data_IF_503540152194
#
_entry.id   IF_503540152194
#
_cell.length_a   1.000
_cell.length_b   1.000
_cell.length_c   1.000
_cell.angle_alpha   90.00
_cell.angle_beta   90.00
_cell.angle_gamma   90.00
#
_symmetry.space_group_name_H-M   'P 1'
#
loop_
_entity.id
_entity.type
_entity.pdbx_description
1 polymer ?
#
# COMPACT_ATOMS: atom_id res chain seq x y z
N UNK A 1 9.87 -26.36 0.42
CA UNK A 1 9.07 -25.85 2.29
C UNK A 1 8.60 -23.96 2.09
N UNK A 2 8.05 -23.76 2.33
CA UNK A 2 7.50 -22.71 3.05
C UNK A 2 8.00 -21.65 4.50
N UNK A 3 8.27 -20.46 4.18
CA UNK A 3 9.00 -19.73 5.36
C UNK A 3 8.14 -19.41 6.79
N UNK A 4 6.57 -19.92 6.37
CA UNK A 4 5.89 -20.22 7.26
C UNK A 4 4.36 -20.90 6.77
N UNK A 5 4.09 -21.76 8.18
CA UNK A 5 3.41 -22.69 7.43
C UNK A 5 2.66 -23.16 9.10
N UNK A 6 1.10 -23.41 9.01
CA UNK A 6 -0.02 -23.48 10.01
C UNK A 6 -1.58 -24.23 9.51
N UNK A 7 -2.06 -24.95 9.85
CA UNK A 7 -3.57 -24.94 9.90
C UNK A 7 -4.46 -23.68 9.23
N UNK A 8 -4.52 -23.55 8.12
CA UNK A 8 -5.20 -21.84 7.73
C UNK A 8 -4.69 -20.53 7.69
N UNK A 9 -2.93 -20.75 8.18
CA UNK A 9 -2.06 -19.45 8.26
C UNK A 9 -0.67 -19.97 7.72
N UNK A 10 -0.14 -19.00 7.06
CA UNK A 10 1.37 -18.63 6.93
C UNK A 10 1.61 -18.63 5.16
N UNK A 11 2.48 -18.75 4.66
CA UNK A 11 3.19 -18.35 3.08
C UNK A 11 2.68 -19.53 2.35
N UNK A 12 2.33 -18.90 1.19
CA UNK A 12 2.21 -19.89 0.06
C UNK A 12 2.89 -19.85 -1.17
N UNK A 13 3.52 -20.14 -1.72
CA UNK A 13 4.09 -20.11 -3.42
C UNK A 13 4.58 -21.13 -3.88
N UNK A 14 3.85 -21.52 -4.72
CA UNK A 14 3.59 -22.87 -5.05
C UNK A 14 4.50 -22.43 -6.74
N UNK A 15 5.76 -23.69 -6.56
CA UNK A 15 6.70 -23.71 -7.72
C UNK A 15 5.68 -24.10 -8.96
N UNK A 16 6.20 -23.48 -10.44
CA UNK A 16 4.66 -23.13 -11.45
C UNK A 16 6.19 -24.12 -12.57
N UNK A 17 5.08 -24.83 -13.62
CA UNK A 17 6.00 -24.80 -14.69
C UNK A 17 7.25 -24.71 -15.21
N UNK A 18 8.38 -25.42 -15.57
CA UNK A 18 9.76 -24.55 -15.75
C UNK A 18 10.70 -23.28 -15.06
N UNK A 19 9.97 -23.43 -13.47
CA UNK A 19 10.48 -23.07 -12.54
C UNK A 19 11.73 -23.74 -12.10
N UNK A 20 12.76 -23.41 -11.58
CA UNK A 20 13.85 -24.53 -11.08
C UNK A 20 14.03 -24.73 -9.42
N UNK A 21 14.04 -25.92 -8.84
CA UNK A 21 14.12 -26.02 -7.55
C UNK A 21 14.48 -27.12 -7.03
N UNK A 22 15.11 -26.97 -5.74
CA UNK A 22 16.11 -27.66 -5.30
C UNK A 22 15.67 -28.90 -4.40
N UNK A 23 15.96 -30.61 -5.09
CA UNK A 23 15.11 -31.40 -4.05
C UNK A 23 16.03 -31.89 -2.83
N UNK A 24 15.47 -32.39 -2.15
CA UNK A 24 15.92 -32.97 -1.19
C UNK A 24 15.71 -34.40 -1.01
N UNK A 25 15.98 -35.75 0.02
CA UNK A 25 15.55 -36.77 -0.21
C UNK A 25 15.43 -37.45 1.28
N UNK A 26 14.45 -37.70 1.47
CA UNK A 26 14.14 -38.10 3.35
C UNK A 26 14.92 -39.20 3.52
N UNK A 27 15.28 -39.41 4.29
CA UNK A 27 16.41 -40.25 5.13
C UNK A 27 17.33 -40.97 3.77
N UNK A 28 17.81 -40.08 3.12
CA UNK A 28 17.97 -40.27 2.23
C UNK A 28 17.75 -41.66 0.83
N UNK A 29 16.74 -41.46 0.70
CA UNK A 29 15.59 -42.13 -0.23
C UNK A 29 15.33 -41.77 -1.43
N UNK A 30 15.87 -42.05 -2.42
CA UNK A 30 15.46 -41.46 -3.84
C UNK A 30 13.93 -41.25 -3.66
N UNK A 31 13.14 -42.04 -3.89
CA UNK A 31 11.71 -42.37 -3.86
C UNK A 31 10.59 -41.67 -2.20
N UNK A 32 11.38 -40.99 -2.07
CA UNK A 32 11.03 -39.81 -0.97
C UNK A 32 11.39 -38.33 -1.13
N UNK A 33 11.24 -37.85 -2.56
CA UNK A 33 11.76 -36.73 -2.57
C UNK A 33 10.95 -35.63 -1.72
N UNK A 34 11.56 -34.20 -1.39
CA UNK A 34 10.87 -32.93 -0.73
C UNK A 34 11.78 -32.01 -1.52
N UNK A 35 10.92 -30.76 -1.97
CA UNK A 35 11.02 -29.74 -2.39
C UNK A 35 11.75 -28.76 -1.24
N UNK A 36 13.29 -28.39 -1.44
CA UNK A 36 13.56 -27.31 -0.52
C UNK A 36 12.98 -25.83 -0.54
N UNK A 37 13.55 -25.56 -1.75
CA UNK A 37 13.24 -24.45 -2.25
C UNK A 37 13.38 -24.18 -3.61
N UNK A 38 12.70 -23.01 -3.95
CA UNK A 38 12.69 -22.64 -5.72
C UNK A 38 14.16 -21.89 -6.07
N UNK A 39 15.14 -22.00 -6.81
CA UNK A 39 16.22 -21.53 -7.18
C UNK A 39 16.00 -20.02 -8.66
N UNK A 40 16.90 -19.44 -8.66
CA UNK A 40 16.74 -18.75 -10.18
C UNK A 40 16.76 -19.24 -11.29
N UNK A 41 17.53 -20.40 -11.55
CA UNK A 41 17.87 -21.45 -12.51
C UNK A 41 18.34 -20.15 -13.69
N UNK A 42 18.80 -19.28 -13.70
CA UNK A 42 20.00 -18.35 -14.50
C UNK A 42 18.83 -17.41 -15.01
N UNK A 43 17.58 -17.24 -14.51
CA UNK A 43 16.54 -16.16 -14.55
C UNK A 43 17.18 -14.92 -13.40
N UNK A 44 16.94 -13.22 -14.36
CA UNK A 44 17.28 -12.17 -13.20
C UNK A 44 15.79 -12.00 -12.42
N UNK A 45 16.45 -12.13 -11.61
CA UNK A 45 14.77 -11.49 -10.25
C UNK A 45 14.59 -9.80 -10.01
N UNK A 46 13.76 -9.97 -9.92
CA UNK A 46 13.07 -8.45 -10.37
C UNK A 46 14.23 -8.18 -8.80
N UNK A 47 14.34 -6.36 -8.88
CA UNK A 47 15.40 -5.74 -8.24
C UNK A 47 16.76 -6.19 -7.98
N UNK A 48 17.00 -7.44 -9.03
CA UNK A 48 18.45 -7.63 -8.73
C UNK A 48 19.83 -6.72 -8.44
N UNK A 49 19.63 -5.83 -9.65
CA UNK A 49 20.84 -4.55 -10.20
C UNK A 49 21.27 -3.93 -9.32
N UNK A 50 20.81 -3.58 -8.06
CA UNK A 50 21.68 -2.47 -7.29
C UNK A 50 21.25 -2.65 -5.70
N UNK A 51 20.54 -4.20 -5.38
CA UNK A 51 21.18 -4.22 -3.83
C UNK A 51 19.93 -3.18 -3.20
N UNK A 52 19.58 -1.95 -3.43
CA UNK A 52 18.88 -0.99 -2.76
C UNK A 52 17.29 -1.21 -2.74
N UNK A 53 16.69 -2.64 -3.82
CA UNK A 53 15.45 -2.63 -3.76
C UNK A 53 15.41 -4.05 -3.51
N UNK A 54 14.04 -4.49 -2.62
CA UNK A 54 13.87 -5.87 -2.04
C UNK A 54 12.29 -5.84 -2.34
N UNK A 55 11.87 -7.17 -2.16
CA UNK A 55 10.40 -7.71 -2.18
C UNK A 55 10.17 -8.98 -2.91
N UNK A 56 8.37 -9.02 -3.08
CA UNK A 56 8.15 -9.56 -4.11
C UNK A 56 7.06 -9.01 -5.13
N UNK A 57 7.33 -9.99 -6.23
CA UNK A 57 6.94 -9.94 -7.51
C UNK A 57 6.30 -11.41 -7.83
N UNK A 58 4.90 -11.28 -8.18
CA UNK A 58 4.37 -12.56 -8.91
C UNK A 58 4.12 -12.36 -10.30
N UNK A 59 3.35 -13.34 -11.27
CA UNK A 59 3.31 -13.28 -12.90
C UNK A 59 1.50 -14.00 -12.37
N UNK A 60 1.04 -13.08 -13.15
CA UNK A 60 -0.19 -13.87 -14.18
C UNK A 60 0.22 -15.02 -14.46
N UNK A 61 -0.72 -15.97 -14.81
CA UNK A 61 -0.67 -17.14 -15.32
C UNK A 61 -1.46 -16.95 -16.56
N UNK A 62 -0.85 -17.52 -17.71
CA UNK A 62 -1.06 -17.62 -18.96
C UNK A 62 -1.07 -15.57 -19.52
N UNK A 63 -1.07 -15.04 -18.43
CA UNK A 63 -0.63 -13.62 -19.22
C UNK A 63 0.43 -12.75 -19.06
N UNK A 64 0.34 -11.57 -19.22
CA UNK A 64 1.07 -10.87 -19.11
C UNK A 64 1.24 -9.94 -17.97
N UNK A 65 0.19 -9.78 -17.03
CA UNK A 65 -0.15 -8.97 -15.70
C UNK A 65 1.46 -9.38 -14.33
N UNK A 66 1.19 -8.69 -13.57
CA UNK A 66 1.83 -8.85 -12.02
C UNK A 66 1.11 -8.11 -11.01
N UNK A 67 1.22 -8.75 -9.99
CA UNK A 67 1.36 -7.95 -8.65
C UNK A 67 2.91 -7.62 -7.84
N UNK A 68 3.45 -6.73 -7.33
CA UNK A 68 4.21 -6.80 -6.81
C UNK A 68 4.41 -5.97 -5.66
N UNK A 69 5.09 -6.53 -4.44
CA UNK A 69 5.61 -4.87 -2.93
C UNK A 69 7.18 -5.23 -3.38
N UNK A 70 7.41 -3.95 -3.42
CA UNK A 70 8.56 -3.90 -3.60
C UNK A 70 8.90 -2.35 -2.24
N UNK A 71 9.89 -2.50 -1.54
CA UNK A 71 10.65 -1.67 -0.64
C UNK A 71 12.05 -1.05 -1.48
N UNK A 72 12.12 0.36 -1.30
CA UNK A 72 13.41 0.73 -1.86
C UNK A 72 14.13 1.84 -0.88
N UNK A 73 15.25 0.77 -0.06
CA UNK A 73 16.22 1.07 0.96
C UNK A 73 16.91 2.41 0.45
N UNK A 74 16.51 2.93 -0.69
CA UNK A 74 17.86 3.90 -1.04
C UNK A 74 18.32 5.41 -0.14
N UNK A 75 19.42 5.41 0.46
CA UNK A 75 19.59 6.63 1.65
C UNK A 75 19.01 7.78 1.23
N UNK A 76 18.16 8.46 2.36
CA UNK A 76 17.31 8.93 2.20
C UNK A 76 16.19 9.54 1.38
N UNK A 77 15.83 8.13 1.15
CA UNK A 77 14.81 8.17 0.12
C UNK A 77 13.71 6.71 -0.04
N UNK A 78 13.82 6.54 1.11
CA UNK A 78 12.99 5.35 1.76
C UNK A 78 11.65 4.99 1.47
N UNK A 79 11.03 4.03 0.94
CA UNK A 79 9.93 3.92 -0.06
C UNK A 79 9.06 2.66 -0.15
N UNK A 80 8.10 2.82 -0.11
CA UNK A 80 7.29 1.12 -0.53
C UNK A 80 6.08 1.46 -1.32
N UNK A 81 6.21 0.58 -2.35
CA UNK A 81 5.10 0.53 -2.85
C UNK A 81 3.93 -0.98 -3.31
N UNK A 82 2.51 -0.93 -2.92
CA UNK A 82 2.38 -2.23 -3.77
C UNK A 82 1.41 -1.64 -4.62
N UNK A 83 1.12 -3.03 -5.67
CA UNK A 83 0.89 -2.87 -7.30
C UNK A 83 0.18 -3.76 -7.94
N UNK A 84 -0.98 -3.75 -8.49
CA UNK A 84 -1.18 -4.36 -9.50
C UNK A 84 -0.92 -3.91 -10.47
N UNK A 85 -0.46 -4.35 -11.91
CA UNK A 85 -0.66 -4.08 -13.07
C UNK A 85 -2.09 -4.16 -13.81
N UNK A 86 -2.62 -4.24 -12.89
CA UNK A 86 -4.43 -4.04 -13.48
C UNK A 86 -4.67 -2.96 -13.02
N UNK A 87 -5.12 -1.87 -13.88
CA UNK A 87 -5.33 -0.32 -14.11
C UNK A 87 -4.17 0.44 -13.15
N UNK A 88 -3.03 -0.06 -13.66
CA UNK A 88 -1.91 0.20 -12.42
C UNK A 88 -2.12 0.96 -10.87
N UNK A 89 -2.94 0.11 -10.40
CA UNK A 89 -3.58 0.52 -9.17
C UNK A 89 -2.35 0.17 -8.05
N UNK A 90 -2.29 1.35 -7.34
CA UNK A 90 -0.73 0.89 -6.38
C UNK A 90 -1.10 2.07 -5.05
N UNK A 91 -0.48 1.52 -4.14
CA UNK A 91 -0.49 2.26 -2.80
C UNK A 91 1.30 2.53 -2.61
N UNK A 92 1.50 3.77 -2.54
CA UNK A 92 2.80 3.98 -2.22
C UNK A 92 2.78 5.13 -1.31
N UNK A 93 4.06 4.67 -0.75
CA UNK A 93 4.55 5.42 0.47
C UNK A 93 5.95 5.57 0.84
N UNK A 94 6.25 6.89 1.20
CA UNK A 94 7.54 7.53 1.47
C UNK A 94 8.08 8.29 0.07
N UNK A 95 9.38 8.33 -0.49
CA UNK A 95 9.85 8.62 -1.19
C UNK A 95 9.49 8.51 -2.59
N UNK A 96 8.09 9.32 -3.68
CA UNK A 96 7.59 8.39 -4.44
C UNK A 96 8.64 8.85 -5.85
N UNK A 97 8.64 7.61 -6.49
CA UNK A 97 10.00 7.63 -7.81
C UNK A 97 8.92 7.50 -9.05
N UNK A 98 8.78 7.60 -10.49
CA UNK A 98 9.26 6.35 -11.47
C UNK A 98 9.78 5.36 -11.36
N UNK A 99 9.55 4.34 -11.58
CA UNK A 99 10.01 3.06 -11.27
C UNK A 99 9.60 2.01 -12.53
N UNK A 100 10.40 1.79 -13.17
CA UNK A 100 10.67 0.67 -14.19
C UNK A 100 11.45 -0.60 -14.25
N UNK A 101 10.89 -1.59 -13.54
CA UNK A 101 10.95 -2.79 -13.48
C UNK A 101 12.22 -2.33 -12.65
N UNK A 102 13.60 -2.64 -12.42
CA UNK A 102 14.64 -2.75 -11.75
C UNK A 102 15.21 -0.98 -11.43
N UNK A 103 15.05 -0.20 -12.78
CA UNK A 103 15.32 1.27 -12.70
C UNK A 103 14.76 2.16 -11.78
N UNK A 104 15.21 2.76 -11.22
CA UNK A 104 14.84 4.04 -10.21
C UNK A 104 14.61 5.45 -11.57
N UNK A 105 13.45 5.74 -11.83
CA UNK A 105 13.22 6.91 -12.68
C UNK A 105 13.36 8.46 -11.34
N UNK A 106 12.93 8.98 -11.89
CA UNK A 106 12.79 10.66 -10.77
C UNK A 106 11.77 10.61 -9.82
N UNK A 107 11.46 12.09 -9.65
CA UNK A 107 11.19 12.19 -8.21
C UNK A 107 9.50 12.62 -8.42
N UNK A 108 8.62 11.84 -7.90
CA UNK A 108 7.02 12.25 -8.31
C UNK A 108 6.14 12.84 -7.21
N UNK A 109 7.13 12.57 -5.89
CA UNK A 109 6.12 13.27 -4.56
C UNK A 109 6.59 12.61 -3.44
N UNK A 110 6.45 13.19 -1.97
CA UNK A 110 6.64 12.74 -0.95
C UNK A 110 5.50 12.58 -0.17
N UNK A 111 5.14 11.62 0.78
CA UNK A 111 4.05 11.41 1.32
C UNK A 111 3.55 9.52 0.88
N UNK A 112 2.21 9.82 0.90
CA UNK A 112 1.56 8.29 0.42
C UNK A 112 0.71 9.04 -1.08
N UNK A 113 0.47 8.12 -2.01
CA UNK A 113 -0.22 7.83 -3.05
C UNK A 113 -0.84 6.79 -2.93
N UNK A 114 -2.32 7.09 -3.43
CA UNK A 114 -3.52 6.07 -3.45
C UNK A 114 -4.03 6.30 -5.18
N UNK A 115 -3.41 5.71 -6.12
CA UNK A 115 -3.64 6.01 -7.45
C UNK A 115 -4.55 4.41 -8.15
N UNK A 116 -4.92 4.38 -9.40
CA UNK A 116 -5.69 3.65 -9.90
C UNK A 116 -6.35 4.92 -11.28
N UNK A 117 -6.00 3.93 -12.89
CA UNK A 117 -6.46 3.91 -13.85
C UNK A 117 -8.16 3.58 -14.06
N UNK A 118 -8.29 2.99 -13.30
CA UNK A 118 -9.80 2.39 -13.12
C UNK A 118 -11.13 2.90 -12.13
N UNK A 119 -12.25 2.30 -11.67
CA UNK A 119 -12.82 3.08 -10.42
C UNK A 119 -12.01 2.77 -9.35
N UNK A 120 -12.29 3.89 -8.44
CA UNK A 120 -11.76 4.14 -6.70
C UNK A 120 -12.81 4.46 -5.85
N UNK A 121 -13.08 3.51 -4.93
CA UNK A 121 -13.92 3.89 -3.87
C UNK A 121 -13.74 3.56 -2.62
N UNK A 122 -13.96 4.56 -1.68
CA UNK A 122 -13.39 4.85 -0.49
C UNK A 122 -15.09 4.39 0.46
N UNK A 123 -15.05 3.60 1.20
CA UNK A 123 -16.04 2.98 1.94
C UNK A 123 -15.99 2.58 3.88
N UNK A 124 -16.26 3.42 4.57
CA UNK A 124 -16.05 3.37 5.62
C UNK A 124 -17.59 3.52 6.89
N UNK A 125 -17.98 2.19 7.24
CA UNK A 125 -18.91 2.55 7.69
C UNK A 125 -19.09 3.04 9.25
N UNK A 126 -18.07 3.32 10.27
CA UNK A 126 -17.93 4.27 11.25
C UNK A 126 -17.76 5.78 10.88
N UNK A 127 -17.42 6.09 10.02
CA UNK A 127 -17.15 7.33 9.16
C UNK A 127 -15.86 7.79 8.58
N UNK A 128 -15.65 8.83 7.76
CA UNK A 128 -14.48 9.09 6.97
C UNK A 128 -13.92 10.24 7.48
N UNK A 129 -12.83 10.54 8.24
CA UNK A 129 -12.25 12.11 8.58
C UNK A 129 -10.82 11.68 7.22
N UNK A 130 -11.01 12.98 7.00
CA UNK A 130 -10.40 13.86 6.08
C UNK A 130 -9.51 15.03 6.49
N UNK A 131 -8.71 15.14 6.76
CA UNK A 131 -8.12 16.34 7.40
C UNK A 131 -6.99 17.17 6.97
N UNK A 132 -6.37 17.81 6.90
CA UNK A 132 -5.30 18.62 6.68
C UNK A 132 -4.65 19.08 8.27
N UNK A 133 -5.39 18.94 9.21
CA UNK A 133 -5.13 19.19 10.64
C UNK A 133 -3.58 18.29 10.91
N UNK A 134 -2.40 18.82 11.62
CA UNK A 134 -0.90 18.50 11.74
C UNK A 134 -1.20 17.65 12.78
N UNK A 135 -0.69 16.57 12.50
CA UNK A 135 -0.33 15.75 13.56
C UNK A 135 0.73 14.98 13.18
N UNK A 136 1.81 15.71 13.92
CA UNK A 136 2.96 15.24 13.62
C UNK A 136 3.69 13.63 14.18
N UNK A 137 4.76 13.14 13.67
CA UNK A 137 4.58 12.00 14.01
C UNK A 137 3.73 10.67 14.53
N UNK A 138 2.25 10.95 13.97
CA UNK A 138 1.28 10.33 14.30
C UNK A 138 0.64 10.40 15.71
N UNK A 139 0.91 11.59 16.21
CA UNK A 139 0.52 12.14 17.89
C UNK A 139 -0.98 12.10 17.69
N UNK A 140 -1.71 11.67 19.14
CA UNK A 140 -3.15 11.92 18.85
C UNK A 140 -3.99 10.27 18.64
N UNK A 141 -5.26 10.58 18.61
CA UNK A 141 -6.18 9.36 18.20
C UNK A 141 -5.65 9.47 16.85
N UNK A 142 -6.19 7.91 16.04
CA UNK A 142 -6.45 8.41 14.55
C UNK A 142 -7.61 8.90 14.13
N UNK A 143 -8.81 9.20 14.93
CA UNK A 143 -9.32 10.24 13.97
C UNK A 143 -10.02 11.19 15.56
N UNK A 144 -8.53 11.86 15.66
CA UNK A 144 -8.51 13.47 16.74
C UNK A 144 -9.49 14.25 16.05
N UNK A 145 -10.82 14.49 15.82
CA UNK A 145 -11.52 16.08 15.09
C UNK A 145 -11.46 17.00 15.64
N UNK A 146 -10.54 16.78 17.16
CA UNK A 146 -11.26 18.58 17.81
C UNK A 146 -11.43 20.05 17.13
N UNK A 147 -10.58 20.23 16.60
CA UNK A 147 -10.42 21.54 15.79
C UNK A 147 -11.71 21.40 14.74
N UNK A 148 -12.22 20.17 13.90
CA UNK A 148 -13.08 20.13 12.78
C UNK A 148 -14.85 20.51 13.79
N UNK A 149 -15.15 19.70 14.86
CA UNK A 149 -15.57 19.67 16.20
C UNK A 149 -15.45 21.35 16.31
N UNK A 150 -14.92 21.98 16.65
CA UNK A 150 -15.05 23.23 17.38
C UNK A 150 -15.06 24.67 16.13
N UNK A 151 -14.91 23.58 14.84
CA UNK A 151 -15.04 24.74 13.78
C UNK A 151 -16.55 24.93 13.78
N UNK A 152 -16.98 23.33 13.75
CA UNK A 152 -18.21 23.09 13.27
C UNK A 152 -19.37 24.12 15.10
N UNK A 153 -18.68 24.19 15.77
CA UNK A 153 -19.28 24.55 17.18
C UNK A 153 -19.80 26.27 16.64
N UNK A 154 -18.53 26.63 16.39
CA UNK A 154 -17.93 27.84 16.18
C UNK A 154 -18.73 28.45 15.21
N UNK A 155 -19.47 28.06 13.75
CA UNK A 155 -20.07 28.24 12.85
C UNK A 155 -21.55 28.00 13.02
N UNK A 156 -21.81 27.08 14.06
CA UNK A 156 -23.57 26.88 14.58
C UNK A 156 -23.75 28.54 15.48
N UNK A 157 -22.54 28.87 16.16
CA UNK A 157 -22.80 29.93 16.99
C UNK A 157 -22.90 31.21 16.06
N UNK A 158 -22.35 31.32 14.95
CA UNK A 158 -22.29 32.21 14.32
C UNK A 158 -23.58 32.53 13.40
N UNK A 159 -24.01 30.95 12.51
CA UNK A 159 -25.06 31.19 12.28
C UNK A 159 -26.26 31.91 13.04
N UNK A 160 -26.53 31.35 14.17
CA UNK A 160 -27.41 30.86 15.25
C UNK A 160 -27.21 33.11 15.57
N UNK A 161 -26.06 33.64 16.13
CA UNK A 161 -25.95 35.40 15.89
C UNK A 161 -26.52 35.96 15.10
N UNK A 162 -26.35 35.58 13.61
CA UNK A 162 -27.10 36.07 12.65
C UNK A 162 -28.35 36.27 12.30
N UNK A 163 -28.65 34.97 12.70
CA UNK A 163 -30.46 34.89 12.70
C UNK A 163 -31.16 35.52 13.85
N UNK A 164 -30.56 35.96 15.02
CA UNK A 164 -31.11 36.09 16.14
C UNK A 164 -31.31 38.30 15.48
N UNK A 165 -29.95 38.81 15.03
CA UNK A 165 -29.29 39.74 14.42
C UNK A 165 -30.79 40.01 13.31
N UNK A 166 -31.12 39.08 12.64
CA UNK A 166 -32.00 39.30 11.27
C UNK A 166 -33.35 39.63 12.03
N UNK A 167 -33.69 38.67 12.86
CA UNK A 167 -35.05 38.98 13.79
C UNK A 167 -35.39 40.22 14.43
N UNK A 168 -34.21 40.57 14.90
CA UNK A 168 -34.30 42.20 15.36
C UNK A 168 -34.79 43.27 14.70
N UNK A 169 -33.96 42.76 13.08
CA UNK A 169 -34.21 43.84 12.28
C UNK A 169 -35.39 43.87 11.16
N UNK A 170 -36.24 42.94 11.82
CA UNK A 170 -37.62 42.31 10.56
C UNK A 170 -36.97 41.55 9.68
N UNK A 171 -35.85 41.29 9.63
CA UNK A 171 -35.90 40.62 8.17
C UNK A 171 -35.42 38.95 8.14
N UNK A 172 -35.60 38.44 7.67
CA UNK A 172 -35.64 36.90 7.02
C UNK A 172 -34.42 36.21 8.26
N UNK A 173 -34.66 35.37 9.06
CA UNK A 173 -33.97 34.47 9.62
C UNK A 173 -33.42 33.56 9.06
N UNK A 174 -32.41 32.71 9.31
CA UNK A 174 -31.61 31.73 8.95
C UNK A 174 -31.60 30.29 9.38
#
# INVERSE_FOLDING_TARGET
MQPSSGPDWGSVHVPRAGEEVVITFLDNDIDRPLVMGQVYGGHKPAWHSSGLMAGYKSKEVGGGGFNHWVMDDSTGQVRTQIHSSHGHTQLNLGYLIDQRGNNRGGLRGTGFELRTDAYGALRAQQGLYLSTWKRSGAQGAQIDASEAQQQLKNSEQRVKTLSDTAQQHNALPM
#
